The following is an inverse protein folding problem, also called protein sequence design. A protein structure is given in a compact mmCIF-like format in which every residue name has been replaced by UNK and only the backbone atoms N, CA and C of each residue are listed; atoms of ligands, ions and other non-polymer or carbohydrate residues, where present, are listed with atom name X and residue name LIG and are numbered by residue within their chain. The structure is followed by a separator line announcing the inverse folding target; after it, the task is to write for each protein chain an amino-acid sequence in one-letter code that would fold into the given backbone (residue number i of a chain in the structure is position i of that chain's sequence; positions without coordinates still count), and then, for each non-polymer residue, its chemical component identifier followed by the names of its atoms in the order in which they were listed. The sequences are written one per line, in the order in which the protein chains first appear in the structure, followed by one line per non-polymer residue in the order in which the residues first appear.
data_IF_973515725029
#
_entry.id   IF_973515725029
#
_cell.length_a   1.000
_cell.length_b   1.000
_cell.length_c   1.000
_cell.angle_alpha   90.00
_cell.angle_beta   90.00
_cell.angle_gamma   90.00
#
_symmetry.space_group_name_H-M   'P 1'
#
loop_
_entity.id
_entity.type
_entity.pdbx_description
1 polymer ?
#
# COMPACT_ATOMS: atom_id res chain seq x y z
N UNK A 1 -20.54 21.15 -5.55
CA UNK A 1 -19.15 20.11 -5.30
C UNK A 1 -19.21 19.15 -6.78
N UNK A 2 -18.48 19.62 -7.95
CA UNK A 2 -18.90 18.63 -9.04
C UNK A 2 -17.69 17.51 -8.95
N UNK A 3 -17.99 16.42 -9.58
CA UNK A 3 -17.16 15.38 -9.71
C UNK A 3 -15.97 15.76 -10.51
N UNK A 4 -14.95 14.93 -10.01
CA UNK A 4 -13.80 15.23 -11.12
C UNK A 4 -14.21 14.55 -12.02
N UNK A 5 -13.82 15.53 -13.26
CA UNK A 5 -14.42 15.40 -14.85
C UNK A 5 -12.91 14.22 -15.50
N UNK A 6 -13.25 12.78 -15.04
CA UNK A 6 -12.70 12.06 -15.53
C UNK A 6 -11.90 12.12 -16.94
N UNK A 7 -11.25 12.88 -17.78
CA UNK A 7 -10.32 13.15 -18.70
C UNK A 7 -9.81 12.12 -19.74
N UNK A 8 -9.50 11.60 -20.41
CA UNK A 8 -9.09 10.23 -21.01
C UNK A 8 -8.31 10.71 -21.46
N UNK A 9 -6.82 10.66 -21.21
CA UNK A 9 -5.10 10.77 -21.02
C UNK A 9 -5.12 10.90 -22.64
N UNK A 10 -5.60 10.11 -23.54
CA UNK A 10 -5.23 9.83 -25.15
C UNK A 10 -6.21 11.15 -25.75
N UNK A 11 -7.31 11.70 -25.52
CA UNK A 11 -7.98 12.25 -26.66
C UNK A 11 -8.58 13.23 -25.74
N UNK A 12 -8.36 13.35 -24.03
CA UNK A 12 -8.74 14.86 -23.68
C UNK A 12 -10.04 14.67 -23.68
N UNK A 13 -10.89 13.97 -24.07
CA UNK A 13 -12.12 14.26 -23.98
C UNK A 13 -12.56 14.26 -22.69
N UNK A 14 -14.35 14.12 -22.18
CA UNK A 14 -14.79 13.77 -20.81
C UNK A 14 -15.94 13.13 -20.98
N UNK A 15 -16.17 12.56 -22.45
CA UNK A 15 -16.78 11.20 -22.99
C UNK A 15 -16.89 10.10 -22.40
N UNK A 16 -16.91 9.86 -21.48
CA UNK A 16 -16.86 8.63 -20.56
C UNK A 16 -18.21 7.95 -20.77
N UNK A 17 -18.78 6.90 -21.27
CA UNK A 17 -19.62 6.03 -20.56
C UNK A 17 -19.36 4.95 -19.57
N UNK A 18 -19.85 4.13 -18.78
CA UNK A 18 -19.95 2.97 -18.23
C UNK A 18 -20.71 1.53 -18.66
N UNK A 19 -19.57 1.01 -19.57
CA UNK A 19 -19.38 -0.15 -20.52
C UNK A 19 -19.21 -1.55 -19.44
N UNK A 20 -20.06 -1.92 -18.66
CA UNK A 20 -20.59 -3.08 -18.23
C UNK A 20 -19.32 -3.22 -16.88
N UNK A 21 -19.44 -4.44 -16.02
CA UNK A 21 -18.36 -4.28 -15.21
C UNK A 21 -17.87 -5.66 -15.55
N UNK A 22 -16.44 -5.81 -15.10
CA UNK A 22 -15.63 -7.72 -15.48
C UNK A 22 -15.03 -7.90 -14.09
N UNK A 23 -14.97 -8.68 -13.55
CA UNK A 23 -14.93 -9.15 -12.36
C UNK A 23 -14.78 -8.33 -11.27
N UNK A 24 -15.73 -7.44 -11.16
CA UNK A 24 -16.21 -6.94 -10.03
C UNK A 24 -15.50 -5.13 -10.13
N UNK A 25 -15.14 -5.08 -11.42
CA UNK A 25 -14.13 -3.79 -11.66
C UNK A 25 -15.32 -2.78 -13.07
N UNK A 26 -15.77 -1.48 -12.52
CA UNK A 26 -16.24 -1.10 -13.47
C UNK A 26 -15.11 -0.94 -14.71
N UNK A 27 -16.05 -0.95 -16.46
CA UNK A 27 -15.11 -0.52 -17.39
C UNK A 27 -15.89 0.69 -17.64
N UNK A 28 -15.08 1.54 -18.64
CA UNK A 28 -15.48 2.75 -18.82
C UNK A 28 -15.09 2.43 -20.52
N UNK A 29 -16.01 3.07 -22.03
CA UNK A 29 -15.75 3.38 -22.80
C UNK A 29 -15.81 4.84 -22.94
N UNK A 30 -14.23 5.51 -23.83
CA UNK A 30 -14.65 7.02 -24.24
C UNK A 30 -15.29 6.60 -25.54
N UNK A 31 -16.39 7.30 -25.96
CA UNK A 31 -16.96 7.67 -26.77
C UNK A 31 -16.12 8.45 -28.22
N UNK A 32 -15.52 9.13 -27.68
CA UNK A 32 -14.50 9.56 -29.11
C UNK A 32 -13.85 8.91 -29.12
N UNK A 33 -12.86 7.93 -28.97
CA UNK A 33 -12.07 7.32 -29.32
C UNK A 33 -12.20 5.75 -29.09
N UNK A 34 -13.46 5.04 -28.91
CA UNK A 34 -14.01 3.83 -28.53
C UNK A 34 -13.25 3.46 -27.86
N UNK A 35 -11.99 3.28 -26.88
CA UNK A 35 -11.30 2.68 -26.14
C UNK A 35 -11.89 2.38 -24.91
N UNK A 36 -11.42 1.44 -24.40
CA UNK A 36 -12.09 0.73 -23.35
C UNK A 36 -11.00 0.61 -21.76
N UNK A 37 -11.43 1.46 -20.98
CA UNK A 37 -10.22 1.50 -20.01
C UNK A 37 -11.01 1.02 -18.65
N UNK A 38 -10.43 -0.01 -17.81
CA UNK A 38 -10.67 -0.14 -16.61
C UNK A 38 -10.19 1.07 -15.72
N UNK A 39 -11.04 1.50 -14.58
CA UNK A 39 -10.96 2.50 -13.49
C UNK A 39 -10.68 1.52 -12.12
N UNK A 40 -9.04 1.86 -11.73
CA UNK A 40 -9.38 1.14 -10.65
C UNK A 40 -9.68 2.37 -9.15
N UNK A 41 -10.61 1.87 -8.69
CA UNK A 41 -10.82 2.79 -7.63
C UNK A 41 -9.72 2.99 -6.57
N UNK A 42 -9.74 4.37 -6.21
CA UNK A 42 -8.92 4.81 -5.72
C UNK A 42 -9.31 3.88 -3.95
N UNK A 43 -10.07 3.06 -3.65
CA UNK A 43 -10.47 2.32 -2.33
C UNK A 43 -9.76 1.18 -2.56
N UNK A 44 -9.57 0.56 -3.62
CA UNK A 44 -8.88 -0.35 -3.96
C UNK A 44 -7.30 -0.40 -3.81
N UNK A 45 -7.08 0.53 -4.67
CA UNK A 45 -5.48 1.33 -4.65
C UNK A 45 -5.35 1.26 -3.04
N UNK A 46 -5.85 2.06 -2.44
CA UNK A 46 -5.67 2.32 -0.61
C UNK A 46 -5.20 1.27 -0.34
N UNK A 47 -6.37 -0.27 -0.90
CA UNK A 47 -6.65 -1.05 0.22
C UNK A 47 -5.16 -2.17 -0.20
N UNK A 48 -4.79 -2.25 -1.39
CA UNK A 48 -3.41 -2.35 -2.12
C UNK A 48 -2.64 -2.41 -0.88
N UNK A 49 -2.07 -0.93 -1.15
CA UNK A 49 -0.94 -0.16 -0.34
C UNK A 49 -0.64 0.16 1.28
N UNK A 50 -2.00 -0.58 1.72
CA UNK A 50 -2.27 -0.62 3.34
C UNK A 50 -1.82 -2.45 3.43
N UNK A 51 -2.25 -2.95 2.71
CA UNK A 51 -2.18 -4.67 2.88
C UNK A 51 -0.30 -4.74 2.45
N UNK A 52 0.59 -4.11 2.21
CA UNK A 52 1.56 -3.90 1.72
C UNK A 52 2.50 -3.75 2.43
N UNK A 53 1.67 -2.25 3.43
CA UNK A 53 2.24 -1.56 4.60
C UNK A 53 2.37 -2.75 5.63
N UNK A 54 1.49 -3.62 5.67
CA UNK A 54 1.15 -4.75 6.95
C UNK A 54 2.29 -5.62 7.40
N UNK A 55 2.22 -6.15 5.63
CA UNK A 55 3.55 -7.09 5.41
C UNK A 55 4.95 -6.68 5.73
N UNK A 56 5.23 -5.63 5.03
CA UNK A 56 6.26 -4.73 5.72
C UNK A 56 7.07 -3.89 6.92
N UNK A 57 5.40 -4.19 8.13
CA UNK A 57 5.22 -3.68 9.27
C UNK A 57 6.06 -5.27 9.56
N UNK A 58 5.36 -6.28 9.64
CA UNK A 58 5.81 -7.58 10.38
C UNK A 58 7.34 -8.25 10.24
N UNK A 59 8.00 -7.56 8.72
CA UNK A 59 9.00 -7.79 8.63
C UNK A 59 10.16 -6.94 8.99
N UNK A 60 9.77 -6.23 9.51
CA UNK A 60 10.50 -5.10 10.52
C UNK A 60 11.30 -4.32 9.53
N UNK A 61 10.73 -3.80 8.55
CA UNK A 61 11.44 -2.95 7.47
C UNK A 61 11.57 -1.42 8.33
N UNK A 62 12.48 -0.96 7.89
CA UNK A 62 12.46 0.91 8.35
C UNK A 62 11.18 1.88 7.71
N UNK A 63 10.74 2.59 8.84
CA UNK A 63 10.02 3.75 8.11
C UNK A 63 10.01 4.05 6.96
N UNK A 64 11.67 4.79 6.68
CA UNK A 64 11.88 5.09 5.29
C UNK A 64 11.90 4.25 4.35
N UNK A 65 12.39 3.26 4.26
CA UNK A 65 12.24 2.35 3.70
C UNK A 65 10.69 1.81 2.77
N UNK A 66 9.69 2.01 3.94
CA UNK A 66 8.47 1.39 3.43
C UNK A 66 7.66 3.06 3.25
N UNK A 67 8.24 3.58 3.00
CA UNK A 67 7.61 5.36 2.56
C UNK A 67 8.22 5.17 1.32
N UNK A 68 9.44 4.74 1.16
CA UNK A 68 9.99 4.64 -0.40
C UNK A 68 9.04 3.44 -1.06
N UNK A 69 8.75 2.46 -0.91
CA UNK A 69 8.46 1.07 -1.60
C UNK A 69 6.54 1.42 -1.55
N UNK A 70 5.93 2.20 -0.86
CA UNK A 70 4.38 2.34 -0.62
C UNK A 70 4.20 3.51 -1.39
N UNK A 71 4.97 4.50 -1.10
CA UNK A 71 4.47 5.81 -1.24
C UNK A 71 3.83 6.43 0.22
N UNK A 72 3.24 5.72 0.80
CA UNK A 72 2.38 5.92 1.92
C UNK A 72 3.20 6.89 3.10
N UNK A 73 2.90 7.98 3.99
CA UNK A 73 2.72 8.86 4.22
C UNK A 73 3.21 8.43 5.63
N UNK A 74 4.57 8.68 6.25
CA UNK A 74 5.22 8.25 7.57
C UNK A 74 3.98 8.54 8.67
N UNK A 75 3.65 9.34 8.93
CA UNK A 75 2.29 9.76 10.27
C UNK A 75 1.27 8.10 10.06
N UNK A 76 0.62 8.32 8.91
CA UNK A 76 0.16 6.69 8.48
C UNK A 76 0.22 5.64 9.40
N UNK A 77 2.04 5.48 8.49
CA UNK A 77 2.76 4.22 9.06
C UNK A 77 3.21 4.05 10.24
N UNK A 78 3.24 5.40 11.03
CA UNK A 78 3.53 5.23 12.94
C UNK A 78 2.66 4.86 13.34
N UNK A 79 1.12 5.50 13.24
CA UNK A 79 -0.27 5.14 12.90
C UNK A 79 -0.39 3.84 13.18
N UNK A 80 -0.11 2.92 12.19
CA UNK A 80 -0.61 1.51 12.13
C UNK A 80 0.19 0.74 12.62
N UNK A 81 1.83 1.12 13.21
CA UNK A 81 2.81 0.22 14.04
C UNK A 81 2.47 0.59 15.10
N UNK A 82 1.77 1.56 15.54
CA UNK A 82 1.09 1.65 16.84
C UNK A 82 -0.11 0.54 17.26
N UNK A 83 -1.20 0.60 16.44
CA UNK A 83 -2.27 -0.43 16.27
C UNK A 83 -1.83 -1.99 16.14
N UNK A 84 -0.88 -2.58 15.39
CA UNK A 84 -0.19 -3.73 15.22
C UNK A 84 0.19 -3.98 17.08
N UNK A 85 0.15 -4.50 18.03
CA UNK A 85 0.52 -5.28 19.04
C UNK A 85 1.87 -6.15 17.93
N UNK A 86 3.09 -5.25 18.14
CA UNK A 86 4.07 -6.15 18.06
C UNK A 86 4.25 -7.41 19.16
N UNK A 87 3.58 -8.41 18.71
CA UNK A 87 3.91 -9.78 19.69
C UNK A 87 5.43 -10.01 19.58
N UNK A 88 5.78 -9.96 20.59
CA UNK A 88 7.68 -10.37 20.36
C UNK A 88 7.42 -11.44 20.68
N UNK A 89 8.08 -11.89 19.21
CA UNK A 89 8.81 -13.40 19.17
C UNK A 89 9.18 -13.97 19.93
N UNK A 90 8.79 -14.78 20.61
CA UNK A 90 9.64 -14.98 21.85
C UNK A 90 10.96 -15.58 21.53
N UNK A 91 11.94 -14.66 22.02
CA UNK A 91 13.61 -15.28 21.93
C UNK A 91 13.57 -16.15 22.44
N UNK A 92 14.35 -16.80 21.57
CA UNK A 92 15.00 -18.43 22.25
C UNK A 92 15.68 -18.23 23.78
N UNK A 93 15.20 -18.59 24.49
CA UNK A 93 16.07 -18.03 26.11
C UNK A 93 17.74 -18.42 25.99
N UNK A 94 18.71 -18.29 25.51
CA UNK A 94 20.34 -18.24 25.27
C UNK A 94 20.59 -20.11 26.86
N UNK A 95 20.06 -21.22 26.47
CA UNK A 95 20.41 -21.96 27.26
C UNK A 95 22.41 -22.37 28.03
N UNK A 96 23.13 -21.45 27.65
CA UNK A 96 24.02 -21.79 28.35
C UNK A 96 24.83 -20.02 28.98
N UNK A 97 25.09 -19.96 30.05
CA UNK A 97 25.81 -18.66 30.33
C UNK A 97 27.05 -19.06 29.72
N UNK A 98 27.23 -17.76 28.75
CA UNK A 98 28.53 -17.38 28.45
C UNK A 98 29.69 -16.70 28.92
N UNK A 99 30.25 -17.29 29.58
CA UNK A 99 31.55 -16.65 30.23
C UNK A 99 32.16 -15.25 29.12
N UNK A 100 31.84 -14.20 29.71
CA UNK A 100 32.26 -13.20 28.52
C UNK A 100 33.43 -12.60 29.80
N UNK A 101 34.98 -13.49 29.68
CA UNK A 101 35.82 -12.83 29.53
C UNK A 101 36.00 -11.53 29.10
N UNK A 102 36.03 -10.54 29.99
CA UNK A 102 36.13 -9.05 29.38
C UNK A 102 37.89 -9.32 29.92
N UNK A 103 38.42 -9.08 28.97
CA UNK A 103 40.15 -8.44 28.56
C UNK A 103 39.96 -6.81 28.91
N UNK A 104 40.34 -6.33 29.78
CA UNK A 104 40.52 -4.65 29.71
C UNK A 104 41.79 -4.39 29.56
N UNK A 105 42.29 -3.80 27.94
CA UNK A 105 42.94 -2.57 27.75
C UNK A 105 42.59 -2.40 26.30
#
# INVERSE_FOLDING_TARGET
MLPPTVTYKKCGSAALCKNGSLKCQLKYQCTACHYQAVFTHAVARKAAQHAQLGKLLVERASQRAIVRLTGVARPTIVKLAKKTPITPHPLPKPSRPQELELDEM
#
